data_IF_935724807912
#
_entry.id   IF_935724807912
#
_cell.length_a   1.000
_cell.length_b   1.000
_cell.length_c   1.000
_cell.angle_alpha   90.00
_cell.angle_beta   90.00
_cell.angle_gamma   90.00
#
_symmetry.space_group_name_H-M   'P 1'
#
loop_
_entity.id
_entity.type
_entity.pdbx_description
1 polymer ?
#
# COMPACT_ATOMS: atom_id res chain seq x y z
N UNK A 1 -52.30 13.29 48.25
CA UNK A 1 -51.06 12.55 49.34
C UNK A 1 -51.68 10.82 49.34
N UNK A 2 -50.91 9.57 48.64
CA UNK A 2 -49.70 9.70 49.08
C UNK A 2 -48.60 9.07 47.21
N UNK A 3 -47.85 9.61 46.74
CA UNK A 3 -46.57 9.58 47.37
C UNK A 3 -45.80 8.14 47.58
N UNK A 4 -45.32 7.90 47.06
CA UNK A 4 -43.67 7.68 46.23
C UNK A 4 -43.47 5.65 46.92
N UNK A 5 -43.19 5.29 45.88
CA UNK A 5 -42.15 3.73 45.74
C UNK A 5 -43.01 3.26 44.66
N UNK A 6 -42.67 2.76 43.55
CA UNK A 6 -41.94 1.73 43.00
C UNK A 6 -41.92 1.88 41.91
N UNK A 7 -40.66 2.49 41.25
CA UNK A 7 -39.30 1.56 40.48
C UNK A 7 -39.59 0.84 39.36
N UNK A 8 -39.26 1.53 38.49
CA UNK A 8 -38.48 0.47 37.33
C UNK A 8 -38.45 0.11 35.91
N UNK A 9 -37.67 0.60 35.23
CA UNK A 9 -37.89 -0.21 33.59
C UNK A 9 -38.49 0.50 32.45
N UNK A 10 -37.90 1.33 31.99
CA UNK A 10 -37.24 1.23 30.58
C UNK A 10 -37.32 2.55 30.41
N UNK A 11 -35.64 2.30 30.02
CA UNK A 11 -34.74 3.21 29.77
C UNK A 11 -34.01 2.97 28.97
N UNK A 12 -34.07 3.72 27.59
CA UNK A 12 -32.65 3.01 26.54
C UNK A 12 -32.70 1.78 25.78
N UNK A 13 -33.39 2.20 24.54
CA UNK A 13 -32.93 1.23 23.38
C UNK A 13 -33.36 1.99 21.59
N UNK A 14 -32.66 2.76 21.77
CA UNK A 14 -32.61 3.66 20.14
C UNK A 14 -31.88 3.99 20.45
N UNK A 15 -30.38 3.45 20.49
CA UNK A 15 -29.13 4.01 20.28
C UNK A 15 -28.18 3.01 19.47
N UNK A 16 -28.45 2.11 18.60
CA UNK A 16 -27.35 1.03 18.16
C UNK A 16 -27.87 0.51 17.00
N UNK A 17 -27.33 1.80 15.88
CA UNK A 17 -27.80 1.30 14.64
C UNK A 17 -26.57 2.01 13.22
N UNK A 18 -25.81 2.40 14.08
CA UNK A 18 -24.50 2.72 12.82
C UNK A 18 -23.96 1.39 12.97
N UNK A 19 -24.23 0.36 12.09
CA UNK A 19 -23.50 -0.36 11.84
C UNK A 19 -22.03 0.31 10.63
N UNK A 20 -20.89 -0.09 11.81
CA UNK A 20 -20.03 0.29 11.14
C UNK A 20 -19.95 -0.39 9.64
N UNK A 21 -19.93 0.35 8.62
CA UNK A 21 -19.10 -0.16 7.33
C UNK A 21 -17.74 0.10 7.88
N UNK A 22 -17.06 -0.67 8.68
CA UNK A 22 -15.64 -1.12 8.63
C UNK A 22 -15.57 -2.08 7.75
N UNK A 23 -14.98 -1.74 5.95
CA UNK A 23 -14.48 -2.61 5.26
C UNK A 23 -13.41 -2.71 6.05
N UNK A 24 -13.73 -4.43 6.94
CA UNK A 24 -12.68 -5.44 7.06
C UNK A 24 -11.91 -5.81 5.59
N UNK A 25 -10.31 -5.13 5.38
CA UNK A 25 -9.74 -6.65 4.72
C UNK A 25 -9.48 -7.12 5.91
N UNK A 26 -9.72 -8.10 4.97
CA UNK A 26 -9.66 -9.57 5.50
C UNK A 26 -7.86 -9.66 5.48
N UNK A 27 -7.61 -9.51 6.80
CA UNK A 27 -5.87 -9.55 6.56
C UNK A 27 -5.27 -11.11 7.00
N UNK A 28 -5.95 -11.67 6.00
CA UNK A 28 -5.61 -13.52 5.27
C UNK A 28 -4.17 -13.77 5.14
N UNK A 29 -2.75 -13.53 5.87
CA UNK A 29 -1.97 -14.06 5.59
C UNK A 29 -1.80 -14.41 3.96
N UNK A 30 -1.15 -14.11 3.11
CA UNK A 30 -0.79 -14.19 2.01
C UNK A 30 -0.19 -15.45 2.03
N UNK A 31 -0.40 -16.59 1.36
CA UNK A 31 0.53 -17.84 1.23
C UNK A 31 1.33 -18.14 0.13
N UNK A 32 2.67 -18.97 0.37
CA UNK A 32 4.04 -18.44 -0.42
C UNK A 32 3.71 -18.16 -1.81
N UNK A 33 3.06 -19.53 -2.20
CA UNK A 33 2.85 -19.58 -3.51
C UNK A 33 1.97 -17.90 -3.97
N UNK A 34 1.17 -17.14 -3.66
CA UNK A 34 0.80 -16.25 -3.33
C UNK A 34 1.84 -15.10 -3.81
N UNK A 35 2.45 -15.32 -2.74
CA UNK A 35 3.55 -14.21 -2.60
C UNK A 35 4.33 -14.30 -4.03
N UNK A 36 5.19 -15.53 -4.08
CA UNK A 36 5.73 -16.18 -5.99
C UNK A 36 4.98 -15.18 -6.74
N UNK A 37 3.75 -15.57 -6.66
CA UNK A 37 2.91 -15.05 -7.79
C UNK A 37 3.24 -13.22 -8.20
N UNK A 38 2.71 -12.89 -6.91
CA UNK A 38 2.96 -11.11 -6.74
C UNK A 38 3.98 -10.62 -6.98
N UNK A 39 5.52 -11.31 -6.36
CA UNK A 39 6.47 -10.99 -6.87
C UNK A 39 7.14 -11.53 -8.01
N UNK A 40 7.15 -12.52 -8.53
CA UNK A 40 7.22 -12.85 -10.15
C UNK A 40 7.93 -11.86 -10.88
N UNK A 41 7.22 -10.47 -11.12
CA UNK A 41 7.44 -9.40 -12.68
C UNK A 41 8.78 -8.54 -11.66
N UNK A 42 8.78 -8.35 -10.36
CA UNK A 42 9.66 -7.50 -9.97
C UNK A 42 10.83 -8.08 -9.16
N UNK A 43 11.03 -9.72 -8.88
CA UNK A 43 11.62 -10.04 -7.79
C UNK A 43 12.81 -9.92 -8.29
N UNK A 44 13.16 -9.65 -9.75
CA UNK A 44 14.51 -9.77 -10.40
C UNK A 44 15.11 -8.57 -10.28
N UNK A 45 14.38 -7.15 -10.20
CA UNK A 45 14.76 -5.80 -10.07
C UNK A 45 16.07 -5.47 -9.36
N UNK A 46 17.01 -5.01 -9.18
CA UNK A 46 18.39 -4.50 -8.49
C UNK A 46 17.81 -4.37 -7.13
N UNK A 47 18.23 -4.82 -5.95
CA UNK A 47 18.03 -4.81 -4.74
C UNK A 47 17.61 -3.46 -4.36
N UNK A 48 18.17 -2.36 -4.72
CA UNK A 48 17.90 -0.75 -4.36
C UNK A 48 16.63 -0.59 -4.84
N UNK A 49 16.51 -0.76 -6.27
CA UNK A 49 14.95 -0.61 -6.66
C UNK A 49 13.70 -1.20 -5.98
N UNK A 50 14.28 -2.76 -6.38
CA UNK A 50 12.92 -3.55 -5.24
C UNK A 50 12.88 -2.87 -3.95
N UNK A 51 13.84 -2.39 -3.30
CA UNK A 51 13.68 -2.15 -1.65
C UNK A 51 12.49 -0.55 -2.11
N UNK A 52 12.79 -0.05 -3.04
CA UNK A 52 12.51 1.71 -3.58
C UNK A 52 10.53 1.47 -3.25
N UNK A 53 10.82 -0.25 -4.24
CA UNK A 53 9.20 -0.52 -4.93
C UNK A 53 8.21 -0.95 -4.06
N UNK A 54 9.01 -1.38 -2.66
CA UNK A 54 8.34 -2.35 -1.98
C UNK A 54 7.87 -1.27 -0.64
N UNK A 55 8.81 -0.70 -0.41
CA UNK A 55 8.49 0.92 0.62
C UNK A 55 7.00 2.07 -0.02
N UNK A 56 7.52 2.04 -0.94
CA UNK A 56 6.27 3.18 -1.62
C UNK A 56 4.59 2.32 -2.18
N UNK A 57 5.12 0.73 -1.91
CA UNK A 57 3.20 0.46 -1.87
C UNK A 57 3.02 0.53 -0.40
N UNK A 58 3.36 1.11 0.33
CA UNK A 58 2.62 1.89 1.62
C UNK A 58 1.86 2.81 1.45
N UNK A 59 2.27 3.91 0.44
CA UNK A 59 1.54 4.75 -0.10
C UNK A 59 1.11 5.41 -1.49
N UNK A 60 -0.37 4.13 -1.24
CA UNK A 60 -0.90 4.07 -3.09
C UNK A 60 -1.07 5.77 -3.34
N UNK A 61 -1.88 6.42 -2.86
CA UNK A 61 -2.46 7.80 -3.28
C UNK A 61 -0.85 8.58 -3.84
N UNK A 62 0.17 9.02 -2.83
CA UNK A 62 1.19 9.59 -3.43
C UNK A 62 2.14 8.70 -4.91
N UNK A 63 1.89 7.40 -5.32
CA UNK A 63 2.18 6.80 -6.76
C UNK A 63 0.95 7.03 -7.21
N UNK A 64 0.04 7.67 -7.36
CA UNK A 64 -0.98 8.11 -8.39
C UNK A 64 -0.18 9.69 -8.54
N UNK A 65 -0.40 10.63 -7.51
CA UNK A 65 0.35 11.62 -8.00
C UNK A 65 1.79 11.74 -9.03
N UNK A 66 2.39 11.34 -8.15
CA UNK A 66 3.82 10.71 -8.74
C UNK A 66 3.82 10.11 -10.23
N UNK A 67 2.89 9.57 -10.37
CA UNK A 67 2.78 9.23 -12.08
C UNK A 67 2.42 9.66 -12.73
N UNK A 68 1.00 10.89 -12.08
CA UNK A 68 0.35 11.78 -12.72
C UNK A 68 1.56 12.93 -13.32
N UNK A 69 2.50 12.95 -11.67
CA UNK A 69 3.62 13.93 -12.68
C UNK A 69 4.64 13.76 -13.33
N UNK A 70 4.98 12.41 -13.63
CA UNK A 70 5.89 11.89 -14.51
C UNK A 70 5.42 12.00 -16.17
N UNK A 71 4.28 11.54 -16.22
CA UNK A 71 3.16 11.71 -17.30
C UNK A 71 3.69 13.04 -17.86
N UNK A 72 3.39 13.93 -16.90
CA UNK A 72 2.57 15.67 -17.48
C UNK A 72 4.79 16.14 -17.23
N UNK A 73 5.71 15.45 -17.33
CA UNK A 73 7.27 15.91 -17.18
C UNK A 73 8.23 14.68 -17.78
N UNK A 74 7.98 14.50 -19.06
CA UNK A 74 8.12 13.66 -19.85
C UNK A 74 9.37 13.11 -19.94
N UNK A 75 10.01 14.57 -20.16
CA UNK A 75 11.69 15.27 -20.71
C UNK A 75 12.44 14.87 -19.28
N UNK A 76 11.84 15.17 -17.74
CA UNK A 76 12.80 14.67 -16.44
C UNK A 76 13.00 13.16 -16.60
N UNK A 77 14.16 12.91 -15.91
CA UNK A 77 14.44 10.94 -16.01
C UNK A 77 15.63 11.17 -14.89
N UNK A 78 15.85 10.22 -14.17
CA UNK A 78 16.80 10.08 -13.38
C UNK A 78 16.57 10.96 -11.78
N UNK A 79 18.54 11.24 -11.88
CA UNK A 79 18.49 12.74 -10.95
C UNK A 79 17.81 13.40 -11.34
N UNK A 80 17.42 14.04 -12.30
CA UNK A 80 16.87 15.45 -12.11
C UNK A 80 15.09 15.62 -12.54
N UNK A 81 14.69 14.19 -12.32
CA UNK A 81 13.38 14.18 -12.00
C UNK A 81 13.29 13.95 -9.90
N UNK A 82 14.22 13.50 -9.66
CA UNK A 82 14.27 12.96 -8.31
C UNK A 82 14.19 14.50 -7.48
N UNK A 83 15.37 15.56 -8.36
CA UNK A 83 15.26 17.10 -7.39
C UNK A 83 14.16 17.83 -7.81
N UNK A 84 13.63 17.72 -9.11
CA UNK A 84 12.49 18.33 -9.37
C UNK A 84 10.96 18.29 -8.43
N UNK A 85 10.76 16.99 -7.80
CA UNK A 85 10.08 16.43 -6.60
C UNK A 85 10.70 16.56 -5.15
N UNK A 86 11.87 17.23 -4.88
CA UNK A 86 12.33 17.21 -3.70
C UNK A 86 10.85 17.96 -2.28
N UNK A 87 10.55 18.93 -3.24
CA UNK A 87 9.34 19.99 -2.89
C UNK A 87 7.81 19.42 -2.66
N UNK A 88 7.94 17.88 -2.72
CA UNK A 88 6.41 17.26 -2.97
C UNK A 88 6.70 16.62 -1.24
N UNK A 89 5.19 16.54 -0.59
CA UNK A 89 5.17 16.17 0.44
C UNK A 89 4.88 14.64 0.69
N UNK A 90 5.60 13.93 -0.28
CA UNK A 90 5.39 12.23 -0.45
C UNK A 90 7.18 11.68 -0.18
N UNK A 91 6.79 10.39 0.89
CA UNK A 91 7.76 9.51 1.09
C UNK A 91 8.94 9.58 -0.03
N UNK A 92 9.74 9.42 0.46
CA UNK A 92 11.48 9.34 0.13
C UNK A 92 11.31 8.11 -1.15
N UNK A 93 10.86 7.00 -0.72
CA UNK A 93 10.53 5.84 -1.95
C UNK A 93 9.82 6.28 -2.91
N UNK A 94 9.04 7.23 -2.75
CA UNK A 94 7.87 7.70 -3.86
C UNK A 94 8.75 8.47 -4.65
N UNK A 95 9.50 9.37 -3.86
CA UNK A 95 10.35 10.52 -4.51
C UNK A 95 11.35 9.85 -5.47
N UNK A 96 12.14 8.43 -5.06
CA UNK A 96 13.14 8.48 -6.02
C UNK A 96 12.24 7.22 -7.21
N UNK A 97 10.96 6.91 -7.11
CA UNK A 97 10.13 6.51 -8.24
C UNK A 97 10.60 7.25 -9.54
N UNK A 98 10.15 8.60 -9.27
CA UNK A 98 9.90 9.39 -10.61
C UNK A 98 11.20 9.16 -11.71
N UNK A 99 12.11 8.83 -10.90
CA UNK A 99 13.84 8.36 -11.97
C UNK A 99 13.03 7.23 -12.48
N UNK A 100 11.69 6.64 -12.33
CA UNK A 100 11.13 5.09 -13.32
C UNK A 100 10.14 5.35 -13.46
N UNK A 101 9.77 6.09 -14.36
CA UNK A 101 8.56 6.19 -15.08
C UNK A 101 7.46 4.66 -15.37
N UNK A 102 8.44 4.17 -15.94
CA UNK A 102 7.53 2.60 -16.52
C UNK A 102 7.19 2.07 -14.89
N UNK A 103 7.78 2.11 -14.11
CA UNK A 103 7.68 1.31 -12.39
C UNK A 103 6.42 2.33 -11.97
N UNK A 104 6.51 3.55 -11.80
CA UNK A 104 5.43 4.01 -11.67
C UNK A 104 4.16 4.14 -12.44
N UNK A 105 4.17 3.77 -13.44
CA UNK A 105 3.18 3.28 -14.44
C UNK A 105 2.11 2.36 -14.14
N UNK A 106 3.19 1.43 -14.02
CA UNK A 106 2.92 -0.20 -13.37
C UNK A 106 2.10 -0.27 -12.06
N UNK A 107 2.64 0.47 -11.12
CA UNK A 107 2.05 0.46 -9.33
C UNK A 107 0.52 0.94 -9.83
N UNK A 108 0.67 2.81 -10.42
CA UNK A 108 -0.77 3.08 -10.96
C UNK A 108 -1.68 2.61 -11.42
N UNK A 109 -1.50 2.04 -12.31
CA UNK A 109 -2.36 0.78 -13.10
C UNK A 109 -2.75 -0.53 -12.46
N UNK A 110 -2.07 -0.47 -11.92
CA UNK A 110 -2.63 -1.97 -10.76
C UNK A 110 -2.44 -1.56 -9.47
N UNK A 111 -3.34 -0.59 -8.57
CA UNK A 111 -3.42 -0.11 -7.31
C UNK A 111 -3.53 -1.45 -6.80
N UNK A 112 -4.37 -2.52 -7.40
CA UNK A 112 -4.88 -3.75 -6.15
C UNK A 112 -3.46 -4.63 -6.16
N UNK A 113 -2.70 -4.66 -6.91
CA UNK A 113 -1.30 -5.03 -6.61
C UNK A 113 -0.51 -4.40 -5.64
N UNK A 114 -0.71 -2.77 -5.70
CA UNK A 114 0.05 -2.20 -4.90
C UNK A 114 -0.78 -2.41 -3.79
N UNK A 115 -1.51 -1.81 -3.63
CA UNK A 115 -2.20 -2.36 -1.79
C UNK A 115 -1.45 -3.78 -1.87
N UNK A 116 -1.64 -4.84 -2.29
CA UNK A 116 -1.46 -5.88 -1.34
C UNK A 116 0.02 -5.73 -1.39
N UNK A 117 0.91 -5.61 -2.26
CA UNK A 117 2.66 -5.81 -1.69
C UNK A 117 2.83 -4.83 -0.34
N UNK A 118 2.03 -3.67 -0.16
CA UNK A 118 1.57 -3.20 1.04
C UNK A 118 1.15 -3.44 2.01
N UNK A 119 0.29 -4.30 2.48
CA UNK A 119 -0.21 -4.89 3.12
C UNK A 119 0.72 -6.60 3.72
N UNK A 120 1.42 -6.67 2.60
CA UNK A 120 2.23 -7.84 2.51
C UNK A 120 3.80 -7.54 3.61
N UNK A 121 4.06 -6.35 2.97
CA UNK A 121 5.07 -5.24 3.51
C UNK A 121 5.03 -5.33 5.08
N UNK A 122 3.60 -4.90 5.46
CA UNK A 122 3.50 -4.74 6.67
C UNK A 122 3.46 -5.95 7.28
N UNK A 123 2.53 -6.83 7.29
CA UNK A 123 1.99 -8.35 7.86
C UNK A 123 3.00 -9.02 7.71
N UNK A 124 3.90 -9.14 6.53
CA UNK A 124 4.68 -10.70 6.32
C UNK A 124 6.18 -10.00 5.41
N UNK A 125 6.82 -9.43 6.23
CA UNK A 125 7.90 -8.78 5.51
C UNK A 125 9.27 -10.25 5.47
N UNK A 126 9.02 -11.16 6.47
CA UNK A 126 9.80 -12.04 6.27
C UNK A 126 9.58 -12.63 5.02
N UNK A 127 8.14 -13.47 4.74
CA UNK A 127 7.93 -14.31 3.66
C UNK A 127 8.05 -13.55 2.72
N UNK A 128 8.11 -12.33 2.09
CA UNK A 128 8.36 -11.45 1.09
C UNK A 128 9.67 -11.17 0.91
N UNK A 129 10.40 -11.31 1.85
CA UNK A 129 12.03 -11.56 1.75
C UNK A 129 12.03 -12.91 0.96
N UNK A 130 11.90 -13.73 1.70
CA UNK A 130 11.71 -15.17 1.27
C UNK A 130 11.49 -16.03 0.22
N UNK A 131 10.08 -14.95 -0.33
CA UNK A 131 9.76 -15.60 -1.51
C UNK A 131 10.85 -14.56 -2.27
N UNK A 132 11.32 -13.35 -2.51
CA UNK A 132 12.03 -12.42 -3.41
C UNK A 132 13.43 -13.46 -3.66
N UNK A 133 14.04 -14.23 -2.35
CA UNK A 133 15.00 -15.17 -2.54
C UNK A 133 14.94 -16.58 -3.12
N UNK A 134 13.49 -17.28 -3.37
CA UNK A 134 13.02 -18.18 -4.00
C UNK A 134 12.62 -18.09 -5.32
N UNK A 135 12.90 -16.91 -6.00
CA UNK A 135 12.33 -16.24 -7.28
C UNK A 135 13.50 -16.34 -8.01
N UNK A 136 15.40 -15.83 -7.08
CA UNK A 136 15.84 -15.11 -7.86
C UNK A 136 16.90 -16.72 -8.13
N UNK A 137 16.59 -17.49 -7.03
CA UNK A 137 17.62 -18.57 -6.84
C UNK A 137 16.86 -19.85 -8.23
N UNK A 138 15.69 -19.25 -8.58
CA UNK A 138 14.59 -20.39 -10.42
C UNK A 138 15.30 -19.33 -11.51
N UNK A 139 15.87 -18.56 -11.20
CA UNK A 139 15.48 -17.26 -12.80
C UNK A 139 17.42 -17.81 -13.53
#
# INVERSE_FOLDING_TARGET
MDRRTVLSLFVVALFSATRSLHAQGDSRSFKPEELDQMLASIALYPDALLSQILMACGYPLEIVEAARWSKANPNLKGDAAVQAVTDKEWDTSVKSLVAFPDVLKQLNEHLDWTQKLGDAMIGQQADVADAIQRLRTRA
#
